data_IF_617892927105
#
_entry.id   IF_617892927105
#
_cell.length_a   1.000
_cell.length_b   1.000
_cell.length_c   1.000
_cell.angle_alpha   90.00
_cell.angle_beta   90.00
_cell.angle_gamma   90.00
#
_symmetry.space_group_name_H-M   'P 1'
#
loop_
_entity.id
_entity.type
_entity.pdbx_description
1 polymer ?
#
# COMPACT_ATOMS: atom_id res chain seq x y z
N UNK A 1 16.55 -20.02 -73.81
CA UNK A 1 16.10 -20.18 -72.29
C UNK A 1 16.09 -19.17 -72.06
N UNK A 2 14.39 -18.96 -71.20
CA UNK A 2 14.13 -18.01 -70.27
C UNK A 2 13.01 -17.48 -70.90
N UNK A 3 11.78 -17.92 -70.35
CA UNK A 3 10.64 -17.81 -70.42
C UNK A 3 9.82 -16.78 -69.28
N UNK A 4 9.91 -15.61 -68.66
CA UNK A 4 9.18 -15.09 -67.68
C UNK A 4 7.68 -14.41 -68.13
N UNK A 5 6.70 -14.75 -67.95
CA UNK A 5 5.52 -14.47 -68.28
C UNK A 5 4.90 -14.43 -66.86
N UNK A 6 4.82 -12.70 -66.51
CA UNK A 6 4.53 -12.15 -65.34
C UNK A 6 2.80 -12.72 -64.83
N UNK A 7 2.31 -13.59 -64.01
CA UNK A 7 0.82 -14.46 -63.08
C UNK A 7 0.74 -12.64 -62.98
N UNK A 8 -0.23 -11.45 -63.04
CA UNK A 8 -0.44 -10.73 -62.64
C UNK A 8 -2.15 -10.64 -62.43
N UNK A 9 -2.32 -11.19 -62.65
CA UNK A 9 -4.41 -11.57 -62.39
C UNK A 9 -4.83 -12.63 -61.16
N UNK A 10 -4.05 -12.87 -59.94
CA UNK A 10 -4.51 -13.78 -58.92
C UNK A 10 -4.69 -13.43 -57.65
N UNK A 11 -3.98 -12.35 -57.65
CA UNK A 11 -3.98 -11.96 -55.99
C UNK A 11 -5.40 -11.10 -55.44
N UNK A 12 -6.13 -10.68 -56.71
CA UNK A 12 -7.80 -10.06 -56.43
C UNK A 12 -8.38 -10.91 -55.50
N UNK A 13 -8.43 -12.07 -56.32
CA UNK A 13 -9.93 -12.93 -55.46
C UNK A 13 -9.48 -13.54 -54.10
N UNK A 14 -8.49 -13.30 -53.87
CA UNK A 14 -8.32 -14.06 -52.48
C UNK A 14 -8.27 -12.87 -51.42
N UNK A 15 -8.78 -11.66 -51.48
CA UNK A 15 -8.60 -10.93 -50.35
C UNK A 15 -10.24 -10.37 -49.99
N UNK A 16 -11.09 -10.70 -50.93
CA UNK A 16 -12.52 -10.85 -50.55
C UNK A 16 -13.37 -12.08 -49.77
N UNK A 17 -12.09 -13.02 -49.46
CA UNK A 17 -12.43 -13.85 -48.41
C UNK A 17 -12.05 -13.43 -47.32
N UNK A 18 -11.26 -12.48 -47.07
CA UNK A 18 -10.92 -12.35 -45.36
C UNK A 18 -11.17 -11.22 -44.87
N UNK A 19 -12.11 -10.10 -45.78
CA UNK A 19 -13.14 -9.38 -45.04
C UNK A 19 -14.75 -9.95 -44.25
N UNK A 20 -15.09 -11.02 -45.00
CA UNK A 20 -16.25 -12.02 -43.96
C UNK A 20 -15.76 -12.17 -42.78
N UNK A 21 -14.78 -13.56 -42.64
CA UNK A 21 -13.73 -13.16 -41.23
C UNK A 21 -13.77 -12.13 -40.07
N UNK A 22 -13.76 -10.87 -40.46
CA UNK A 22 -12.90 -9.69 -39.38
C UNK A 22 -14.73 -9.43 -38.70
N UNK A 23 -15.58 -9.70 -39.24
CA UNK A 23 -16.95 -9.15 -38.12
C UNK A 23 -17.69 -10.53 -37.87
N UNK A 24 -17.00 -11.25 -37.08
CA UNK A 24 -17.77 -12.64 -37.13
C UNK A 24 -17.19 -13.10 -35.20
N UNK A 25 -16.34 -11.88 -34.85
CA UNK A 25 -16.29 -11.85 -33.34
C UNK A 25 -17.75 -11.29 -32.67
N UNK A 26 -18.15 -12.25 -32.31
CA UNK A 26 -19.75 -12.21 -31.98
C UNK A 26 -18.71 -12.03 -30.61
N UNK A 27 -19.10 -10.74 -29.89
CA UNK A 27 -19.19 -9.42 -28.85
C UNK A 27 -19.33 -10.35 -27.81
N UNK A 28 -19.25 -11.69 -27.33
CA UNK A 28 -20.29 -12.62 -25.68
C UNK A 28 -20.07 -11.06 -24.72
N UNK A 29 -21.05 -10.68 -24.76
CA UNK A 29 -21.03 -9.19 -23.75
C UNK A 29 -20.92 -10.21 -21.70
N UNK A 30 -20.53 -9.41 -21.46
CA UNK A 30 -20.36 -9.82 -19.89
C UNK A 30 -21.14 -9.67 -19.04
N UNK A 31 -21.62 -10.43 -18.20
CA UNK A 31 -22.97 -10.20 -17.02
C UNK A 31 -22.96 -8.46 -16.72
N UNK A 32 -21.75 -8.68 -16.37
CA UNK A 32 -21.02 -6.96 -16.04
C UNK A 32 -22.02 -5.96 -16.68
N UNK A 33 -21.29 -6.00 -18.16
CA UNK A 33 -22.08 -5.10 -19.31
C UNK A 33 -23.32 -4.94 -19.56
N UNK A 34 -24.00 -6.11 -19.15
CA UNK A 34 -25.56 -6.27 -19.45
C UNK A 34 -26.43 -5.65 -18.12
N UNK A 35 -25.79 -5.71 -17.04
CA UNK A 35 -25.97 -5.37 -15.50
C UNK A 35 -25.95 -3.91 -15.66
N UNK A 36 -24.76 -3.22 -16.00
CA UNK A 36 -23.93 -1.79 -16.49
C UNK A 36 -25.41 -0.78 -17.37
N UNK A 37 -25.51 -1.76 -18.12
CA UNK A 37 -26.16 -0.99 -19.08
C UNK A 37 -27.65 -1.03 -18.25
N UNK A 38 -28.31 -1.78 -17.43
CA UNK A 38 -29.45 -1.87 -16.72
C UNK A 38 -29.25 -0.74 -15.80
N UNK A 39 -28.27 -0.42 -15.23
CA UNK A 39 -28.41 0.33 -14.24
C UNK A 39 -28.28 1.44 -14.85
N UNK A 40 -27.70 1.84 -16.01
CA UNK A 40 -27.77 3.28 -16.90
C UNK A 40 -29.13 4.02 -16.74
N UNK A 41 -30.28 2.40 -17.14
CA UNK A 41 -31.12 3.07 -17.88
C UNK A 41 -32.15 3.08 -16.30
N UNK A 42 -32.09 2.26 -15.76
CA UNK A 42 -33.27 1.75 -14.38
C UNK A 42 -32.36 1.75 -13.11
N UNK A 43 -31.25 1.96 -12.67
CA UNK A 43 -30.99 2.10 -11.58
C UNK A 43 -30.67 0.56 -10.75
N UNK A 44 -29.51 0.49 -9.65
CA UNK A 44 -29.42 -0.49 -9.14
C UNK A 44 -30.59 -1.38 -8.44
N UNK A 45 -31.50 -0.84 -8.12
CA UNK A 45 -32.84 -1.35 -7.57
C UNK A 45 -33.20 -3.16 -9.12
N UNK A 46 -33.41 -2.80 -10.47
CA UNK A 46 -33.13 -3.47 -11.50
C UNK A 46 -32.43 -4.02 -11.79
N UNK A 47 -31.11 -4.08 -11.40
CA UNK A 47 -29.67 -4.83 -11.77
C UNK A 47 -29.88 -6.12 -10.58
N UNK A 48 -30.57 -5.46 -9.90
CA UNK A 48 -30.75 -7.07 -8.82
C UNK A 48 -31.92 -8.15 -8.91
N UNK A 49 -32.68 -7.12 -9.78
CA UNK A 49 -33.70 -8.04 -10.35
C UNK A 49 -33.40 -8.79 -11.39
N UNK A 50 -32.62 -8.31 -12.11
CA UNK A 50 -32.16 -8.56 -13.69
C UNK A 50 -30.92 -10.14 -13.14
N UNK A 51 -29.69 -9.44 -12.48
CA UNK A 51 -28.98 -10.29 -11.77
C UNK A 51 -29.61 -11.67 -10.99
N UNK A 52 -30.44 -11.47 -10.18
CA UNK A 52 -31.33 -12.84 -9.80
C UNK A 52 -32.09 -13.87 -11.37
N UNK A 53 -32.40 -13.13 -12.10
CA UNK A 53 -32.91 -13.95 -13.19
C UNK A 53 -32.27 -14.14 -14.52
N UNK A 54 -31.16 -13.92 -14.34
CA UNK A 54 -30.21 -14.08 -15.45
C UNK A 54 -28.87 -14.78 -14.69
N UNK A 55 -28.47 -15.01 -13.60
CA UNK A 55 -27.67 -15.24 -12.63
C UNK A 55 -28.07 -16.99 -12.26
N UNK A 56 -28.65 -18.12 -12.88
CA UNK A 56 -28.85 -19.09 -12.23
C UNK A 56 -27.60 -20.33 -11.82
N UNK A 57 -26.26 -19.73 -12.13
CA UNK A 57 -25.07 -20.52 -11.73
C UNK A 57 -24.87 -19.65 -10.51
N UNK A 58 -25.37 -20.12 -9.00
CA UNK A 58 -24.77 -19.62 -7.66
C UNK A 58 -23.64 -20.25 -7.05
N UNK A 59 -22.66 -20.69 -8.13
CA UNK A 59 -21.29 -21.06 -7.41
C UNK A 59 -20.62 -19.26 -7.35
N UNK A 60 -19.27 -19.55 -6.08
CA UNK A 60 -19.12 -18.71 -6.28
C UNK A 60 -18.06 -18.17 -6.98
N UNK A 61 -17.64 -17.03 -7.78
CA UNK A 61 -16.94 -16.77 -9.13
C UNK A 61 -15.82 -16.27 -8.34
N UNK A 62 -15.38 -15.21 -6.60
CA UNK A 62 -14.67 -15.29 -6.31
C UNK A 62 -14.72 -13.61 -7.08
N UNK A 63 -13.07 -12.83 -6.80
CA UNK A 63 -12.88 -11.19 -7.33
C UNK A 63 -13.60 -11.54 -8.60
N UNK A 64 -14.49 -11.92 -9.53
CA UNK A 64 -14.80 -11.96 -10.65
C UNK A 64 -16.38 -11.97 -10.54
N UNK A 65 -17.27 -12.24 -8.97
CA UNK A 65 -18.74 -11.92 -9.25
C UNK A 65 -19.34 -10.46 -9.46
N UNK A 66 -19.87 -10.83 -10.63
CA UNK A 66 -20.45 -9.51 -11.39
C UNK A 66 -21.33 -8.69 -10.45
N UNK A 67 -21.72 -8.86 -9.44
CA UNK A 67 -22.08 -8.07 -8.68
C UNK A 67 -20.93 -6.71 -7.66
N UNK A 68 -19.46 -7.50 -7.65
CA UNK A 68 -18.54 -6.50 -6.82
C UNK A 68 -17.96 -6.23 -8.48
N UNK A 69 -17.64 -6.76 -9.51
CA UNK A 69 -16.87 -5.57 -10.38
C UNK A 69 -18.17 -4.33 -10.72
N UNK A 70 -19.47 -4.62 -10.92
CA UNK A 70 -20.18 -3.70 -11.18
C UNK A 70 -20.54 -2.54 -10.20
N UNK A 71 -20.06 -3.27 -8.63
CA UNK A 71 -20.02 -2.02 -7.86
C UNK A 71 -18.74 -1.09 -7.53
N UNK A 72 -17.71 -1.74 -7.92
CA UNK A 72 -16.17 -1.10 -8.44
C UNK A 72 -16.30 -0.18 -9.44
N UNK A 73 -16.80 -0.57 -10.16
CA UNK A 73 -17.11 0.72 -11.30
C UNK A 73 -18.15 1.25 -10.74
N UNK A 74 -19.23 1.09 -10.36
CA UNK A 74 -20.27 2.14 -9.72
C UNK A 74 -19.45 3.37 -8.76
N UNK A 75 -18.46 2.87 -8.05
CA UNK A 75 -17.84 3.62 -7.32
C UNK A 75 -17.17 4.66 -7.97
N UNK A 76 -15.96 4.13 -8.87
CA UNK A 76 -14.81 4.44 -9.31
C UNK A 76 -15.54 5.81 -10.49
N UNK A 77 -16.39 5.02 -11.81
CA UNK A 77 -16.70 5.86 -12.91
C UNK A 77 -17.92 6.47 -12.29
N UNK A 78 -19.14 6.13 -11.81
CA UNK A 78 -20.14 6.96 -11.59
C UNK A 78 -20.19 7.81 -10.27
N UNK A 79 -19.55 7.51 -9.03
CA UNK A 79 -19.11 7.70 -7.95
C UNK A 79 -20.34 7.67 -7.12
N UNK A 80 -21.58 6.54 -7.54
CA UNK A 80 -22.42 6.38 -6.85
C UNK A 80 -22.38 4.81 -6.08
N UNK A 81 -21.91 6.03 -4.77
CA UNK A 81 -21.64 4.63 -3.32
C UNK A 81 -22.66 4.08 -2.57
N UNK A 82 -24.06 4.52 -3.01
CA UNK A 82 -25.18 3.94 -2.24
C UNK A 82 -25.71 2.82 -3.53
N UNK A 83 -25.77 2.87 -4.96
CA UNK A 83 -25.57 1.43 -5.63
C UNK A 83 -24.82 1.03 -5.30
N UNK A 84 -23.70 1.09 -4.96
CA UNK A 84 -22.42 0.23 -4.82
C UNK A 84 -22.56 -0.22 -3.52
N UNK A 85 -23.05 -0.09 -2.64
CA UNK A 85 -23.61 0.03 -1.12
C UNK A 85 -24.24 -1.69 -1.06
N UNK A 86 -25.57 -1.57 -2.03
CA UNK A 86 -26.64 -1.90 -2.19
C UNK A 86 -26.16 -3.31 -3.01
N UNK A 87 -25.59 -3.26 -4.17
CA UNK A 87 -24.79 -4.69 -4.59
C UNK A 87 -24.07 -5.28 -3.98
N UNK A 88 -22.84 -4.84 -2.96
CA UNK A 88 -22.14 -5.22 -1.99
C UNK A 88 -22.97 -6.01 -1.35
N UNK A 89 -24.34 -5.62 -0.36
CA UNK A 89 -24.87 -6.05 0.33
C UNK A 89 -25.40 -7.55 -0.09
N UNK A 90 -25.79 -6.92 -1.39
CA UNK A 90 -26.45 -8.58 -1.80
C UNK A 90 -25.70 -9.97 -2.47
N UNK A 91 -24.62 -9.19 -2.25
CA UNK A 91 -23.40 -10.42 -2.27
C UNK A 91 -22.86 -10.81 -1.38
N UNK A 92 -23.34 -9.79 0.11
CA UNK A 92 -22.84 -10.87 1.27
C UNK A 92 -23.93 -11.32 1.79
N UNK A 93 -25.34 -11.31 1.41
CA UNK A 93 -26.59 -12.28 1.67
C UNK A 93 -26.44 -13.58 0.60
N UNK A 94 -25.94 -13.03 -0.68
CA UNK A 94 -25.85 -14.55 -1.19
C UNK A 94 -24.57 -15.54 -0.68
N UNK A 95 -23.38 -15.22 -0.62
CA UNK A 95 -22.17 -15.42 -0.21
C UNK A 95 -22.18 -15.12 0.99
N UNK A 96 -22.46 -15.60 2.57
CA UNK A 96 -22.35 -15.02 3.51
C UNK A 96 -20.80 -15.75 4.44
N UNK A 97 -20.72 -16.54 3.87
CA UNK A 97 -19.02 -17.52 4.46
C UNK A 97 -17.99 -17.00 3.40
N UNK A 98 -18.04 -16.43 2.02
CA UNK A 98 -16.77 -15.70 1.82
C UNK A 98 -16.43 -14.54 2.00
N UNK A 99 -14.90 -14.41 1.76
CA UNK A 99 -14.51 -13.04 2.44
C UNK A 99 -14.53 -12.32 1.98
N UNK A 100 -14.68 -12.08 0.38
CA UNK A 100 -14.45 -11.12 -0.42
C UNK A 100 -15.39 -10.12 -0.48
N UNK A 101 -16.88 -10.27 -0.27
CA UNK A 101 -17.89 -9.58 -0.30
C UNK A 101 -17.82 -8.42 1.05
N UNK A 102 -17.31 -9.43 1.87
CA UNK A 102 -17.14 -8.87 3.37
C UNK A 102 -15.67 -7.15 3.05
N UNK A 103 -15.09 -7.75 2.21
CA UNK A 103 -13.81 -6.90 2.27
C UNK A 103 -14.29 -5.45 1.07
N UNK A 104 -15.05 -6.23 0.08
CA UNK A 104 -15.68 -4.99 -0.84
C UNK A 104 -16.71 -4.11 -0.37
N UNK A 105 -17.36 -4.71 0.62
CA UNK A 105 -18.38 -3.76 0.95
C UNK A 105 -17.44 -2.83 2.22
N UNK A 106 -16.43 -2.93 2.86
CA UNK A 106 -15.59 -1.99 3.81
C UNK A 106 -15.08 -1.20 2.90
N UNK A 107 -14.73 -1.41 1.58
CA UNK A 107 -14.24 -0.45 0.67
C UNK A 107 -15.25 0.68 0.35
N UNK A 108 -16.63 0.45 0.12
CA UNK A 108 -17.66 1.21 -0.13
C UNK A 108 -17.66 1.92 1.15
N UNK A 109 -17.62 1.27 2.58
CA UNK A 109 -17.90 2.29 3.55
C UNK A 109 -16.76 3.15 3.66
N UNK A 110 -15.63 2.65 3.44
CA UNK A 110 -14.45 3.85 3.54
C UNK A 110 -14.43 4.99 3.26
N UNK A 111 -15.08 4.91 1.53
CA UNK A 111 -15.33 5.77 0.80
C UNK A 111 -16.74 7.07 0.97
N UNK A 112 -17.36 6.24 2.03
CA UNK A 112 -18.27 6.65 2.21
C UNK A 112 -18.26 7.39 3.60
N UNK A 113 -16.95 7.35 4.00
CA UNK A 113 -16.41 8.08 5.71
C UNK A 113 -16.67 7.08 6.82
N UNK A 114 -17.53 6.10 6.49
CA UNK A 114 -17.54 4.85 7.70
C UNK A 114 -16.93 3.96 8.38
N UNK A 115 -16.22 4.84 8.88
CA UNK A 115 -14.64 4.02 9.45
C UNK A 115 -14.68 3.05 10.70
N UNK A 116 -15.54 3.70 11.21
CA UNK A 116 -15.44 2.22 12.23
C UNK A 116 -16.57 1.41 12.07
N UNK A 117 -17.80 1.02 10.88
CA UNK A 117 -18.24 0.36 9.98
C UNK A 117 -17.33 -0.40 9.68
N UNK A 118 -16.71 0.17 8.47
CA UNK A 118 -15.83 -0.34 8.05
C UNK A 118 -14.49 -1.29 8.58
N UNK A 119 -14.17 -0.68 10.07
CA UNK A 119 -13.03 -2.03 10.59
C UNK A 119 -13.76 -3.30 10.86
N UNK A 120 -14.99 -3.50 11.29
CA UNK A 120 -16.17 -4.65 11.53
C UNK A 120 -16.23 -5.34 10.70
N UNK A 121 -16.28 -5.04 9.47
CA UNK A 121 -16.19 -5.48 8.20
C UNK A 121 -14.93 -6.03 7.69
N UNK A 122 -13.93 -5.75 7.55
CA UNK A 122 -12.69 -5.90 7.06
C UNK A 122 -12.06 -6.80 8.29
N UNK A 123 -12.12 -6.96 9.87
CA UNK A 123 -11.77 -8.06 10.80
C UNK A 123 -12.55 -9.13 10.37
N UNK A 124 -14.10 -9.21 9.76
CA UNK A 124 -14.74 -9.94 9.18
C UNK A 124 -14.35 -10.52 8.25
N UNK A 125 -13.67 -10.28 7.25
CA UNK A 125 -13.20 -10.87 5.75
C UNK A 125 -12.24 -11.09 5.95
N UNK A 126 -10.93 -10.47 6.65
CA UNK A 126 -9.94 -11.37 7.67
C UNK A 126 -9.87 -12.32 8.50
N UNK A 127 -10.99 -12.71 8.81
CA UNK A 127 -11.20 -14.09 9.96
C UNK A 127 -11.69 -15.10 8.79
N UNK A 128 -12.47 -14.59 7.96
CA UNK A 128 -12.84 -15.74 6.75
C UNK A 128 -11.99 -15.76 5.98
N UNK A 129 -10.81 -15.23 5.79
CA UNK A 129 -9.99 -15.26 4.76
C UNK A 129 -8.90 -15.93 5.29
N UNK A 130 -8.90 -16.33 6.66
CA UNK A 130 -7.93 -17.77 7.94
C UNK A 130 -8.41 -18.59 7.49
N UNK A 131 -9.54 -18.50 7.07
CA UNK A 131 -9.90 -20.39 7.24
C UNK A 131 -9.77 -21.51 6.31
N UNK A 132 -9.50 -20.65 5.11
CA UNK A 132 -8.81 -21.18 4.17
C UNK A 132 -7.61 -20.53 3.41
N UNK A 133 -7.19 -21.88 3.09
CA UNK A 133 -5.62 -21.24 2.33
C UNK A 133 -5.85 -21.01 0.81
N UNK A 134 -6.29 -20.43 0.46
CA UNK A 134 -6.26 -19.85 -1.30
C UNK A 134 -5.67 -18.52 -1.14
N UNK A 135 -5.32 -18.36 -2.91
CA UNK A 135 -4.54 -17.53 -3.35
C UNK A 135 -5.30 -15.99 -3.13
N UNK A 136 -6.70 -16.25 -2.89
CA UNK A 136 -7.73 -14.85 -3.58
C UNK A 136 -7.77 -14.34 -1.81
N UNK A 137 -7.80 -15.62 -0.80
CA UNK A 137 -8.00 -15.50 0.82
C UNK A 137 -6.76 -14.35 1.37
N UNK A 138 -5.57 -15.11 0.45
CA UNK A 138 -3.90 -14.35 0.48
C UNK A 138 -4.24 -13.03 0.22
N UNK A 139 -5.03 -12.41 -0.63
CA UNK A 139 -5.28 -10.96 -1.38
C UNK A 139 -5.85 -10.01 -0.36
N UNK A 140 -7.59 -10.90 0.42
CA UNK A 140 -8.05 -10.07 1.13
C UNK A 140 -7.39 -9.74 2.30
N UNK A 141 -6.33 -11.04 2.94
CA UNK A 141 -5.68 -10.92 3.90
C UNK A 141 -5.04 -9.70 4.29
N UNK A 142 -4.22 -9.55 3.48
CA UNK A 142 -3.35 -8.58 2.68
C UNK A 142 -3.75 -7.35 2.57
N UNK A 143 -4.79 -7.05 1.73
CA UNK A 143 -5.45 -6.15 1.70
C UNK A 143 -6.12 -5.53 3.16
N UNK A 144 -6.94 -6.49 3.65
CA UNK A 144 -7.22 -6.31 4.97
C UNK A 144 -6.52 -5.35 6.34
N UNK A 145 -4.97 -6.01 6.20
CA UNK A 145 -4.14 -5.83 7.31
C UNK A 145 -3.70 -4.36 6.60
N UNK A 146 -3.38 -4.10 5.35
CA UNK A 146 -3.11 -2.38 4.48
C UNK A 146 -4.13 -1.14 5.17
N UNK A 147 -5.27 -1.48 4.98
CA UNK A 147 -6.48 -0.67 5.47
C UNK A 147 -6.85 -0.79 7.06
N UNK A 148 -6.90 -1.93 8.05
CA UNK A 148 -6.44 -1.84 9.26
C UNK A 148 -5.14 -0.41 9.53
N UNK A 149 -4.12 -1.08 9.14
CA UNK A 149 -2.77 -0.02 9.47
C UNK A 149 -3.09 1.49 9.29
N UNK A 150 -4.09 1.93 8.11
CA UNK A 150 -4.24 2.94 7.96
C UNK A 150 -5.34 3.36 9.01
N UNK A 151 -6.09 3.11 9.60
CA UNK A 151 -7.32 3.26 9.79
C UNK A 151 -6.61 3.55 11.57
N UNK A 152 -5.42 2.49 12.15
CA UNK A 152 -5.02 3.10 13.40
C UNK A 152 -4.23 3.91 13.44
N UNK A 153 -3.65 4.24 12.13
CA UNK A 153 -2.55 5.35 11.98
C UNK A 153 -1.36 4.86 12.50
N UNK A 154 -1.10 3.07 12.06
CA UNK A 154 0.12 2.82 12.02
C UNK A 154 1.09 3.39 11.18
N UNK A 155 0.96 3.67 10.05
CA UNK A 155 1.73 4.50 9.00
C UNK A 155 1.94 5.60 9.16
N UNK A 156 1.13 6.46 10.56
CA UNK A 156 1.51 7.71 10.86
C UNK A 156 2.05 8.04 12.46
N UNK A 157 2.67 6.90 12.69
CA UNK A 157 3.10 6.54 14.04
C UNK A 157 4.74 7.41 14.23
N UNK A 158 5.14 8.10 13.20
CA UNK A 158 6.14 8.48 13.23
C UNK A 158 5.92 9.83 12.86
N UNK A 159 4.49 10.80 12.45
CA UNK A 159 4.65 11.93 12.15
C UNK A 159 4.89 13.24 13.40
N UNK A 160 4.66 12.59 14.41
CA UNK A 160 5.15 13.45 15.35
C UNK A 160 7.07 14.29 14.79
N UNK A 161 7.51 13.64 14.18
CA UNK A 161 8.61 14.18 13.51
C UNK A 161 8.62 14.78 12.43
N UNK A 162 7.47 14.87 11.50
CA UNK A 162 7.15 15.74 10.42
C UNK A 162 7.78 17.45 10.73
N UNK A 163 7.89 18.12 9.86
CA UNK A 163 8.70 19.66 10.27
C UNK A 163 10.29 19.68 9.80
N UNK A 164 10.45 21.14 9.88
CA UNK A 164 11.66 21.32 10.18
C UNK A 164 12.70 21.01 11.42
N UNK A 165 13.81 20.96 11.02
CA UNK A 165 14.93 20.52 12.48
C UNK A 165 15.76 21.03 11.88
N UNK A 166 16.50 21.67 13.58
CA UNK A 166 17.82 21.94 13.41
C UNK A 166 18.34 20.59 14.72
N UNK A 167 19.32 20.04 14.04
CA UNK A 167 19.87 18.98 15.03
C UNK A 167 21.50 19.16 15.43
N UNK A 168 21.38 18.96 16.67
CA UNK A 168 22.61 18.47 17.62
C UNK A 168 23.18 17.18 17.73
N UNK A 169 24.13 16.42 16.46
CA UNK A 169 24.51 15.05 16.74
C UNK A 169 26.05 15.25 17.56
N UNK A 170 25.93 14.19 18.35
CA UNK A 170 26.97 13.55 19.11
C UNK A 170 27.49 12.28 19.03
N UNK A 171 28.76 12.01 18.78
CA UNK A 171 29.27 10.55 18.34
C UNK A 171 29.91 10.10 19.39
N UNK A 172 29.73 8.61 19.95
CA UNK A 172 30.37 7.96 21.05
C UNK A 172 31.32 6.98 20.38
N UNK A 173 32.74 6.35 21.23
CA UNK A 173 33.26 5.94 20.89
C UNK A 173 33.76 5.06 22.32
N UNK A 174 33.54 3.74 23.10
CA UNK A 174 33.75 3.06 23.85
C UNK A 174 33.51 4.35 25.13
N UNK A 175 32.01 4.63 24.99
CA UNK A 175 31.59 5.65 26.18
C UNK A 175 32.08 6.99 25.73
N UNK A 176 32.88 7.18 25.90
CA UNK A 176 33.62 9.02 25.05
C UNK A 176 32.85 9.54 24.08
N UNK A 177 32.63 10.52 24.23
CA UNK A 177 32.26 11.15 22.77
C UNK A 177 33.69 12.09 21.96
N UNK A 178 33.30 11.86 20.56
CA UNK A 178 34.23 11.97 19.68
C UNK A 178 34.19 13.19 18.88
N UNK A 179 32.60 13.56 18.74
CA UNK A 179 32.57 14.62 17.85
C UNK A 179 31.23 14.65 18.13
N UNK A 180 31.39 16.04 17.82
CA UNK A 180 29.63 17.02 17.34
C UNK A 180 29.81 17.71 16.42
N UNK A 181 28.71 17.69 15.54
CA UNK A 181 28.25 18.04 14.62
C UNK A 181 26.49 19.14 14.49
N UNK A 182 26.72 20.02 14.07
CA UNK A 182 25.19 20.47 13.55
C UNK A 182 24.90 20.37 12.05
N UNK A 183 23.29 19.66 12.30
CA UNK A 183 22.62 19.78 10.78
C UNK A 183 20.73 20.01 10.74
N UNK A 184 20.49 20.20 9.31
CA UNK A 184 19.08 19.86 9.78
C UNK A 184 18.30 18.77 9.00
N UNK A 185 17.53 18.89 9.24
CA UNK A 185 16.43 17.97 8.50
C UNK A 185 15.01 18.50 7.84
N UNK A 186 14.82 18.18 6.95
CA UNK A 186 13.08 18.46 6.55
C UNK A 186 12.38 17.10 6.51
N UNK A 187 11.21 16.77 7.49
CA UNK A 187 10.36 15.53 7.10
C UNK A 187 9.28 15.99 6.74
N UNK A 188 8.79 15.26 5.70
CA UNK A 188 7.52 15.57 5.18
C UNK A 188 6.87 13.77 5.24
N UNK A 189 5.48 14.15 4.87
CA UNK A 189 4.82 12.95 4.94
C UNK A 189 4.05 13.42 3.66
N UNK A 190 3.80 11.95 2.80
CA UNK A 190 2.83 11.85 1.50
C UNK A 190 2.09 11.36 2.05
N UNK A 191 0.40 11.26 2.19
CA UNK A 191 -0.39 10.47 2.46
C UNK A 191 -0.73 9.86 1.18
N UNK A 192 -0.42 10.10 -0.20
CA UNK A 192 -1.05 9.03 -1.00
C UNK A 192 -0.58 8.14 -1.14
N UNK A 193 0.73 8.00 -0.68
CA UNK A 193 1.58 6.90 -0.95
C UNK A 193 2.11 5.99 1.09
N UNK A 194 1.40 6.53 1.80
CA UNK A 194 1.98 6.90 3.61
C UNK A 194 3.32 6.78 3.04
N UNK A 195 3.90 7.75 2.65
CA UNK A 195 5.77 7.79 2.29
C UNK A 195 5.74 9.11 3.57
N UNK A 196 6.76 8.42 4.23
CA UNK A 196 7.55 9.59 5.32
C UNK A 196 8.53 9.48 4.52
N UNK A 197 9.62 11.02 4.35
CA UNK A 197 10.53 11.49 3.54
C UNK A 197 11.49 12.31 4.69
N UNK A 198 12.61 11.93 5.01
CA UNK A 198 13.82 12.92 5.57
C UNK A 198 14.57 13.15 4.72
N UNK A 199 14.66 14.35 4.43
CA UNK A 199 15.44 15.16 3.72
C UNK A 199 17.06 15.76 4.50
N UNK A 200 18.27 15.34 4.37
CA UNK A 200 18.91 15.93 5.64
C UNK A 200 19.94 16.66 4.70
N UNK A 201 20.04 17.74 5.43
CA UNK A 201 20.98 18.67 4.72
C UNK A 201 22.62 18.94 6.27
N UNK A 202 24.07 18.82 5.31
CA UNK A 202 25.16 18.93 6.47
C UNK A 202 25.40 20.49 6.74
N UNK A 203 25.91 20.78 8.11
CA UNK A 203 26.67 21.60 8.34
C UNK A 203 26.31 22.91 7.82
N UNK A 204 26.56 23.27 6.49
CA UNK A 204 26.39 23.84 5.06
C UNK A 204 25.04 24.52 4.51
N UNK A 205 24.28 23.47 5.22
CA UNK A 205 22.81 23.41 4.30
C UNK A 205 23.19 22.49 2.87
N UNK A 206 24.34 22.13 2.53
CA UNK A 206 24.29 21.38 1.75
C UNK A 206 23.77 19.95 2.02
N UNK A 207 22.71 19.24 0.99
CA UNK A 207 21.83 18.59 0.75
C UNK A 207 23.14 17.59 0.50
N UNK A 208 22.61 16.11 1.62
CA UNK A 208 24.10 14.58 2.01
C UNK A 208 23.20 13.62 1.32
N UNK A 209 22.10 13.41 1.57
CA UNK A 209 20.89 12.13 2.01
C UNK A 209 19.57 12.31 1.71
N UNK A 210 19.12 11.08 1.73
CA UNK A 210 17.54 10.82 1.79
C UNK A 210 17.37 10.01 2.11
N UNK A 211 16.17 10.07 3.33
CA UNK A 211 15.32 8.69 3.78
C UNK A 211 14.02 8.25 3.49
N UNK A 212 13.58 7.37 2.99
CA UNK A 212 12.50 7.32 2.74
C UNK A 212 11.93 5.98 3.60
N UNK A 213 10.70 6.38 3.96
CA UNK A 213 10.23 5.05 4.94
C UNK A 213 8.84 4.85 4.83
N UNK A 214 8.67 3.55 4.62
CA UNK A 214 6.82 2.69 4.22
C UNK A 214 6.78 1.84 5.04
N UNK A 215 5.27 2.00 5.81
CA UNK A 215 5.12 1.08 7.13
C UNK A 215 4.45 -0.14 6.23
N UNK A 216 5.16 -1.48 6.45
CA UNK A 216 4.82 -2.80 6.10
C UNK A 216 3.59 -3.53 7.24
N UNK A 217 2.57 -3.58 6.83
CA UNK A 217 1.07 -3.86 7.17
C UNK A 217 1.60 -5.61 7.59
N UNK A 218 2.02 -5.91 6.47
CA UNK A 218 2.40 -7.48 6.65
C UNK A 218 3.34 -8.17 8.33
N UNK A 219 4.73 -6.87 8.27
CA UNK A 219 5.60 -7.89 9.44
C UNK A 219 5.25 -6.58 10.59
N UNK A 220 4.08 -5.64 10.44
CA UNK A 220 4.57 -4.43 11.24
C UNK A 220 5.47 -3.37 11.91
N UNK A 221 6.14 -3.32 10.60
CA UNK A 221 7.52 -2.36 10.47
C UNK A 221 7.51 -1.38 9.66
N UNK A 222 8.37 -1.03 9.80
CA UNK A 222 8.96 0.24 7.98
C UNK A 222 9.77 -0.48 7.67
N UNK A 223 9.39 -0.44 6.13
CA UNK A 223 10.45 -0.47 5.24
C UNK A 223 11.48 1.01 5.31
N UNK A 224 12.54 1.11 5.09
CA UNK A 224 13.57 1.90 4.99
C UNK A 224 14.20 2.00 3.82
N UNK A 225 14.45 3.11 3.15
CA UNK A 225 15.54 3.42 1.80
C UNK A 225 16.23 4.24 2.14
N UNK A 226 17.53 4.38 2.48
CA UNK A 226 18.34 4.99 2.61
C UNK A 226 19.26 5.84 1.50
N UNK A 227 19.01 7.10 1.55
CA UNK A 227 19.96 7.19 -0.53
C UNK A 227 21.18 8.08 0.24
N UNK A 228 22.22 7.79 -0.60
CA UNK A 228 23.85 8.40 -0.31
C UNK A 228 23.97 8.59 -1.44
N UNK A 229 24.07 10.28 -2.01
CA UNK A 229 24.98 10.63 -3.14
C UNK A 229 26.45 10.06 -3.27
N UNK A 230 27.32 9.93 -2.28
CA UNK A 230 28.44 10.39 -1.81
C UNK A 230 29.11 8.98 -1.38
N UNK A 231 28.41 8.15 -1.72
CA UNK A 231 28.70 6.29 -0.91
C UNK A 231 28.76 4.98 -2.40
N UNK A 232 29.87 4.51 -2.53
CA UNK A 232 29.55 3.42 -3.18
C UNK A 232 28.52 3.03 -3.38
N UNK A 233 27.66 2.60 -2.48
CA UNK A 233 26.43 2.27 -2.86
C UNK A 233 25.31 3.09 -2.42
N UNK A 234 24.51 3.03 -3.57
CA UNK A 234 23.61 4.56 -3.56
C UNK A 234 22.76 4.38 -2.43
N UNK A 235 21.95 3.17 -1.82
CA UNK A 235 20.87 3.01 -1.44
C UNK A 235 21.30 1.80 -0.47
N UNK A 236 20.81 2.39 0.74
CA UNK A 236 20.76 1.08 1.73
C UNK A 236 19.65 0.65 2.65
N UNK A 237 18.73 -0.54 2.22
CA UNK A 237 17.75 -1.09 2.96
C UNK A 237 17.58 -0.99 3.94
N UNK A 238 17.04 -0.58 5.18
CA UNK A 238 16.52 -1.21 6.73
C UNK A 238 14.86 -1.70 7.25
N UNK A 239 14.65 -2.43 7.98
CA UNK A 239 13.78 -2.41 8.70
C UNK A 239 13.63 -1.91 10.12
N UNK A 240 12.15 -0.97 9.85
CA UNK A 240 12.46 -0.67 11.50
C UNK A 240 10.95 -1.30 12.40
N UNK A 241 10.80 -1.48 13.19
CA UNK A 241 10.36 -1.77 14.40
C UNK A 241 10.04 -0.60 15.26
N UNK A 242 8.71 -0.38 15.23
CA UNK A 242 8.53 1.05 15.96
C UNK A 242 7.75 0.53 17.69
N UNK A 243 7.93 1.17 18.56
CA UNK A 243 7.31 0.68 19.67
C UNK A 243 6.92 2.25 21.39
N UNK A 244 5.70 2.36 20.92
CA UNK A 244 5.45 3.31 22.31
C UNK A 244 5.71 3.07 23.24
N UNK A 245 6.67 2.98 24.29
CA UNK A 245 6.86 2.49 25.41
C UNK A 245 6.02 3.09 26.77
N UNK A 246 5.96 4.65 26.46
CA UNK A 246 5.04 5.43 27.43
C UNK A 246 4.81 6.45 26.54
N UNK A 247 3.75 7.47 27.19
CA UNK A 247 3.42 8.64 25.80
C UNK A 247 4.85 9.66 25.75
N UNK A 248 4.98 9.44 24.37
CA UNK A 248 5.77 10.66 23.60
C UNK A 248 7.52 9.79 23.87
N UNK A 249 7.65 8.72 24.43
CA UNK A 249 8.78 7.76 23.86
C UNK A 249 8.44 6.49 23.36
N UNK A 250 9.53 6.81 22.76
CA UNK A 250 9.44 5.20 21.48
C UNK A 250 11.05 4.57 21.48
N UNK A 251 10.95 3.06 21.22
CA UNK A 251 11.86 2.49 21.08
C UNK A 251 11.60 1.74 19.83
N UNK A 252 12.41 1.90 18.89
CA UNK A 252 12.85 1.68 17.68
C UNK A 252 13.75 0.63 17.59
N UNK A 253 13.61 -0.83 16.52
CA UNK A 253 14.72 -1.21 16.39
C UNK A 253 14.64 -1.38 14.72
N UNK A 254 15.91 -1.03 14.41
CA UNK A 254 16.29 -1.24 12.98
C UNK A 254 17.26 -2.14 12.29
N UNK A 255 17.16 -3.33 11.69
CA UNK A 255 17.71 -4.27 11.06
C UNK A 255 17.91 -4.09 9.59
N UNK A 256 19.05 -4.18 9.65
CA UNK A 256 19.98 -4.08 8.36
C UNK A 256 21.58 -5.11 8.07
N UNK A 257 21.21 -5.18 6.44
CA UNK A 257 22.25 -5.98 6.38
C UNK A 257 23.44 -5.58 5.39
N UNK A 258 24.54 -5.57 6.57
CA UNK A 258 26.11 -4.82 6.25
C UNK A 258 26.62 -5.74 5.10
N UNK A 259 27.93 -4.49 4.17
CA UNK A 259 28.58 -5.03 3.29
C UNK A 259 29.18 -6.58 3.43
N UNK A 260 29.61 -7.52 4.70
CA UNK A 260 29.88 -8.82 4.75
C UNK A 260 28.68 -9.53 4.87
N UNK A 261 27.63 -9.13 4.56
CA UNK A 261 26.01 -9.59 4.55
C UNK A 261 26.01 -10.71 5.58
N UNK A 262 26.06 -9.24 6.73
CA UNK A 262 25.57 -9.89 7.96
C UNK A 262 24.50 -8.98 8.72
N UNK A 263 23.27 -9.76 9.27
CA UNK A 263 22.42 -9.04 9.78
C UNK A 263 22.66 -8.01 11.06
N UNK A 264 22.69 -7.07 10.75
CA UNK A 264 23.22 -5.67 11.93
C UNK A 264 21.94 -4.75 12.17
N UNK A 265 21.91 -4.88 13.89
CA UNK A 265 20.55 -4.50 14.72
C UNK A 265 20.91 -2.95 15.40
N UNK A 266 20.21 -2.43 15.02
CA UNK A 266 20.01 -0.76 16.17
C UNK A 266 19.36 -0.92 16.82
N UNK A 267 19.25 -0.24 17.88
CA UNK A 267 18.53 0.07 18.84
C UNK A 267 17.78 1.84 18.67
N UNK A 268 17.38 2.37 18.45
CA UNK A 268 16.85 3.92 19.03
C UNK A 268 15.89 4.15 20.00
N UNK A 269 16.04 4.86 20.79
CA UNK A 269 15.76 5.33 22.02
C UNK A 269 15.42 7.15 21.91
N UNK A 270 13.69 7.19 21.77
CA UNK A 270 13.74 8.70 21.49
C UNK A 270 12.54 9.14 22.61
N UNK A 271 12.52 10.14 23.20
CA UNK A 271 11.76 11.32 23.63
C UNK A 271 11.92 11.85 23.04
N UNK A 272 9.87 12.76 22.48
CA UNK A 272 9.31 13.86 22.46
C UNK A 272 9.03 14.41 23.86
N UNK A 273 9.53 16.12 23.18
CA UNK A 273 9.60 16.75 24.47
C UNK A 273 8.90 18.37 23.51
N UNK A 274 7.66 18.18 23.59
CA UNK A 274 7.12 19.84 22.84
C UNK A 274 7.18 19.74 21.38
N UNK A 275 8.47 20.97 20.90
CA UNK A 275 9.03 20.71 19.62
C UNK A 275 10.38 20.73 19.63
N UNK A 276 10.69 19.37 20.61
CA UNK A 276 12.30 18.90 21.20
C UNK A 276 12.25 17.36 20.99
N UNK A 277 13.17 16.48 20.41
CA UNK A 277 13.07 15.33 20.31
C UNK A 277 14.58 14.87 20.61
N UNK A 278 14.99 14.19 22.08
CA UNK A 278 15.65 13.59 22.21
C UNK A 278 15.64 12.33 21.73
N UNK A 279 17.17 11.95 20.92
CA UNK A 279 17.27 10.53 20.25
C UNK A 279 18.72 9.78 20.72
N UNK A 280 18.43 8.75 20.80
CA UNK A 280 19.79 8.00 21.03
C UNK A 280 19.95 6.85 20.59
N UNK A 281 20.91 6.54 19.83
CA UNK A 281 21.27 5.17 19.45
C UNK A 281 22.24 4.61 19.73
N UNK A 282 22.25 3.01 19.49
CA UNK A 282 22.90 1.99 20.09
C UNK A 282 23.06 0.82 19.01
N UNK A 283 24.71 0.53 19.04
CA UNK A 283 24.81 -0.92 18.48
C UNK A 283 24.64 -1.82 19.28
N UNK A 284 24.43 -3.22 18.58
CA UNK A 284 24.61 -4.19 19.02
C UNK A 284 26.02 -4.52 19.07
N UNK A 285 26.58 -5.29 20.45
CA UNK A 285 27.99 -5.55 20.92
C UNK A 285 27.59 -7.05 21.11
N UNK A 286 27.53 -7.94 20.53
CA UNK A 286 27.15 -9.33 21.42
C UNK A 286 26.07 -9.43 21.65
N UNK A 287 25.59 -9.71 23.03
CA UNK A 287 24.76 -9.32 24.04
C UNK A 287 24.06 -7.64 24.33
N UNK A 288 25.11 -6.79 24.48
CA UNK A 288 25.23 -6.03 25.29
C UNK A 288 24.74 -4.76 23.95
N UNK A 289 24.29 -3.63 24.24
CA UNK A 289 24.09 -2.41 23.98
C UNK A 289 25.16 -1.14 23.61
N UNK A 290 25.34 -0.87 22.90
CA UNK A 290 27.08 0.17 23.30
C UNK A 290 26.28 1.81 22.38
N UNK A 291 26.37 2.46 23.24
CA UNK A 291 25.31 3.97 22.74
C UNK A 291 26.81 4.49 21.56
N UNK A 292 26.06 4.26 20.51
CA UNK A 292 27.25 5.42 19.62
C UNK A 292 26.57 6.70 18.59
N UNK A 293 25.70 7.07 19.07
CA UNK A 293 24.91 8.27 18.85
C UNK A 293 23.95 8.98 19.62
N UNK A 294 24.19 10.26 19.64
CA UNK A 294 22.68 11.14 20.10
C UNK A 294 22.31 12.47 19.19
N UNK A 295 21.34 12.79 19.18
CA UNK A 295 20.91 13.65 18.20
C UNK A 295 19.91 14.26 19.34
N UNK A 296 19.92 15.50 19.33
CA UNK A 296 18.69 16.46 20.01
C UNK A 296 18.01 17.62 18.74
N UNK A 297 16.70 17.00 18.23
CA UNK A 297 16.05 17.71 17.13
C UNK A 297 15.59 18.77 17.99
N UNK A 298 15.61 19.87 17.37
CA UNK A 298 15.21 21.34 17.56
C UNK A 298 13.80 21.96 16.73
N UNK A 299 12.44 21.88 16.76
CA UNK A 299 11.80 22.43 15.92
C UNK A 299 12.13 23.63 15.45
N UNK A 300 11.95 24.24 13.68
CA UNK A 300 12.12 25.37 13.29
C UNK A 300 10.75 25.88 12.92
N UNK A 301 10.45 26.68 13.78
CA UNK A 301 9.24 27.58 13.59
C UNK A 301 9.24 28.25 11.78
#
# INVERSE_FOLDING_TARGET
MGAITKIKWSISLMLIFFTASLFAQTVNRSMEDELYETYKDKGAKEVLKQYEKNNPNKEYEGMAEPLNVLAYRLMQEEEDLKAAEMLLQAQIEEYPNEANPYDSYSDVLLEMGKKEEAKKYIEKSMKLASEKDTEENQLVMEAGKAKMAILENKDKQLNFLVGNWDNETRTYQNGKEMNSSKSTNKVSFDPSGSIMIVDHDGPDKDPCCKRVMVYDPTEDEFDIAYMRRNQTQGIYNSKMKVKEVEPGHYEMMETYTNNDNEEVKVKHDLKKNADEVEWIVYNANGDDWQKVRTMNLKKRN
#
